data_IF_077992294477
#
_entry.id   IF_077992294477
#
_cell.length_a   1.000
_cell.length_b   1.000
_cell.length_c   1.000
_cell.angle_alpha   90.00
_cell.angle_beta   90.00
_cell.angle_gamma   90.00
#
_symmetry.space_group_name_H-M   'P 1'
#
loop_
_entity.id
_entity.type
_entity.pdbx_description
1 polymer ?
#
# COMPACT_ATOMS: atom_id res chain seq x y z
N UNK A 1 15.20 -8.61 1.87
CA UNK A 1 15.16 -8.96 3.52
C UNK A 1 15.15 -7.62 3.93
N UNK A 2 14.40 -6.91 5.07
CA UNK A 2 14.25 -5.90 5.92
C UNK A 2 15.60 -5.81 6.60
N UNK A 3 16.37 -4.77 7.00
CA UNK A 3 17.08 -4.50 7.93
C UNK A 3 16.52 -4.42 9.18
N UNK A 4 16.76 -4.70 10.34
CA UNK A 4 16.38 -4.58 11.79
C UNK A 4 16.17 -2.98 12.22
N UNK A 5 16.58 -2.31 11.60
CA UNK A 5 16.70 -0.73 11.78
C UNK A 5 14.65 -0.19 11.08
N UNK A 6 14.81 -0.74 9.56
CA UNK A 6 13.74 -0.64 8.99
C UNK A 6 12.54 -0.87 9.82
N UNK A 7 12.81 -2.57 10.39
CA UNK A 7 11.11 -3.23 10.72
C UNK A 7 10.96 -2.21 12.86
N UNK A 8 12.13 -1.36 12.95
CA UNK A 8 11.73 -0.95 14.62
C UNK A 8 10.99 0.41 13.76
N UNK A 9 11.38 0.92 12.98
CA UNK A 9 11.27 2.40 12.34
C UNK A 9 9.41 2.18 12.16
N UNK A 10 9.35 0.98 11.22
CA UNK A 10 7.85 0.60 10.70
C UNK A 10 6.83 0.20 12.06
N UNK A 11 7.77 -0.11 12.68
CA UNK A 11 6.13 -0.60 14.34
C UNK A 11 6.14 0.28 14.92
N UNK A 12 7.27 1.02 15.13
CA UNK A 12 7.01 2.80 16.29
C UNK A 12 5.98 3.64 15.17
N UNK A 13 6.32 3.94 13.89
CA UNK A 13 4.77 4.76 13.33
C UNK A 13 3.85 3.93 12.75
N UNK A 14 3.63 3.15 13.45
CA UNK A 14 1.75 2.26 12.88
C UNK A 14 1.12 2.93 14.23
N UNK A 15 1.17 3.36 15.41
CA UNK A 15 0.06 4.12 16.19
C UNK A 15 -0.38 5.64 15.42
N UNK A 16 0.85 6.06 14.97
CA UNK A 16 0.24 7.66 13.92
C UNK A 16 -0.47 6.99 12.56
N UNK A 17 0.33 5.59 11.44
CA UNK A 17 -0.74 5.85 10.72
C UNK A 17 -1.95 4.99 11.25
N UNK A 18 -2.02 4.62 12.40
CA UNK A 18 -3.60 4.20 12.71
C UNK A 18 -4.37 5.32 12.84
N UNK A 19 -4.17 6.39 13.79
CA UNK A 19 -4.56 7.44 13.87
C UNK A 19 -4.98 8.22 12.74
N UNK A 20 -3.86 8.16 11.64
CA UNK A 20 -4.00 8.97 9.99
C UNK A 20 -4.52 8.05 8.95
N UNK A 21 -4.83 7.14 9.14
CA UNK A 21 -5.11 6.21 7.96
C UNK A 21 -5.92 6.42 7.19
N UNK A 22 -7.09 7.19 7.30
CA UNK A 22 -8.17 7.45 6.82
C UNK A 22 -8.20 8.87 5.90
N UNK A 23 -7.42 9.75 6.25
CA UNK A 23 -6.59 11.04 5.82
C UNK A 23 -5.46 10.48 4.90
N UNK A 24 -4.45 9.74 5.24
CA UNK A 24 -3.62 9.45 4.21
C UNK A 24 -4.52 8.68 3.16
N UNK A 25 -5.28 7.63 3.53
CA UNK A 25 -5.28 6.95 2.28
C UNK A 25 -6.46 8.24 1.55
N UNK A 26 -7.17 9.11 1.88
CA UNK A 26 -8.16 10.16 1.47
C UNK A 26 -7.04 10.77 0.21
N UNK A 27 -5.89 11.04 1.22
CA UNK A 27 -4.84 12.03 0.09
C UNK A 27 -4.03 11.41 -0.79
N UNK A 28 -3.91 10.25 -0.18
CA UNK A 28 -3.35 9.46 -1.47
C UNK A 28 -4.64 8.84 -2.64
N UNK A 29 -5.54 8.40 -2.58
CA UNK A 29 -6.45 8.66 -3.76
C UNK A 29 -6.64 10.11 -4.61
N UNK A 30 -6.74 10.84 -3.69
CA UNK A 30 -7.07 12.09 -4.34
C UNK A 30 -5.96 12.41 -5.40
N UNK A 31 -4.59 12.43 -5.12
CA UNK A 31 -3.54 13.21 -5.74
C UNK A 31 -2.86 11.76 -6.31
N UNK A 32 -3.01 10.49 -6.67
CA UNK A 32 -3.23 9.28 -7.68
C UNK A 32 -4.23 9.50 -8.63
N UNK A 33 -5.17 10.33 -8.37
CA UNK A 33 -6.32 10.12 -9.61
C UNK A 33 -6.37 11.32 -10.53
N UNK A 34 -5.86 12.47 -9.60
CA UNK A 34 -5.08 13.65 -10.22
C UNK A 34 -4.10 13.61 -11.27
N UNK A 35 -3.03 13.21 -10.64
CA UNK A 35 -2.00 13.12 -11.23
C UNK A 35 -1.90 11.94 -12.45
N UNK A 36 -2.66 10.99 -12.08
CA UNK A 36 -2.39 9.66 -13.32
C UNK A 36 -3.92 9.13 -13.25
N UNK A 37 -4.61 9.67 -13.77
CA UNK A 37 -6.13 9.45 -14.80
C UNK A 37 -6.33 8.40 -15.14
N UNK A 38 -5.45 7.44 -15.73
CA UNK A 38 -5.34 6.86 -16.11
C UNK A 38 -5.40 5.27 -15.62
N UNK A 39 -5.06 5.69 -14.30
CA UNK A 39 -5.47 4.39 -13.10
C UNK A 39 -6.60 4.40 -12.54
N UNK A 40 -7.05 5.17 -12.46
CA UNK A 40 -9.21 5.56 -12.69
C UNK A 40 -10.03 4.11 -12.54
N UNK A 41 -9.82 3.92 -14.50
CA UNK A 41 -10.91 2.56 -14.61
C UNK A 41 -10.01 1.42 -13.94
N UNK A 42 -9.12 1.10 -13.10
CA UNK A 42 -8.88 -0.29 -12.57
C UNK A 42 -9.28 0.03 -10.66
N UNK A 43 -10.30 0.73 -10.65
CA UNK A 43 -10.90 1.20 -9.18
C UNK A 43 -12.41 1.04 -9.53
N UNK A 44 -13.03 0.69 -8.67
CA UNK A 44 -14.46 0.93 -7.97
C UNK A 44 -14.39 2.37 -7.16
N UNK A 45 -15.26 3.03 -8.24
CA UNK A 45 -15.70 4.49 -7.77
C UNK A 45 -16.88 4.61 -7.46
N UNK A 46 -17.66 3.51 -6.93
CA UNK A 46 -19.06 3.78 -5.84
C UNK A 46 -18.25 3.31 -4.44
N UNK A 47 -16.97 2.38 -4.25
CA UNK A 47 -16.48 2.09 -3.26
C UNK A 47 -15.18 3.37 -2.73
N UNK A 48 -15.19 4.05 -4.06
CA UNK A 48 -14.11 5.44 -3.39
C UNK A 48 -15.33 6.47 -2.75
N UNK A 49 -16.19 6.80 -3.30
CA UNK A 49 -17.31 7.74 -2.97
C UNK A 49 -17.69 7.38 -1.09
N UNK A 50 -18.12 5.99 -1.05
CA UNK A 50 -18.41 5.35 0.29
C UNK A 50 -17.31 5.44 1.19
N UNK A 51 -16.34 5.49 1.02
CA UNK A 51 -15.25 5.26 1.24
C UNK A 51 -14.30 3.95 2.19
N UNK A 52 -15.46 2.94 1.71
CA UNK A 52 -15.18 1.66 1.65
C UNK A 52 -13.46 1.46 1.20
N UNK A 53 -12.99 1.68 0.49
CA UNK A 53 -11.95 1.26 -0.46
C UNK A 53 -10.51 1.87 0.80
N UNK A 54 -10.98 3.22 0.91
CA UNK A 54 -10.04 3.99 1.75
C UNK A 54 -9.66 3.19 2.64
N UNK A 55 -10.53 2.90 3.29
CA UNK A 55 -10.61 1.88 4.52
C UNK A 55 -9.72 0.87 4.64
N UNK A 56 -10.25 0.18 3.16
CA UNK A 56 -9.67 -1.30 3.23
C UNK A 56 -7.98 -1.04 3.03
N UNK A 57 -7.43 -0.09 2.08
CA UNK A 57 -6.50 -0.23 2.11
C UNK A 57 -5.79 0.56 3.50
N UNK A 58 -5.58 1.30 4.14
CA UNK A 58 -5.36 1.41 5.15
C UNK A 58 -5.32 0.60 5.98
N UNK A 59 -6.15 -0.71 6.36
CA UNK A 59 -6.72 -1.87 7.42
C UNK A 59 -4.96 -2.52 6.63
N UNK A 60 -5.19 -2.52 5.75
CA UNK A 60 -4.22 -3.49 4.78
C UNK A 60 -2.78 -2.89 5.09
N UNK A 61 -2.52 -1.89 4.87
CA UNK A 61 -1.14 -1.06 5.33
C UNK A 61 -0.92 -1.41 6.63
N UNK A 62 -1.87 -1.22 7.67
CA UNK A 62 -1.82 -1.56 8.59
C UNK A 62 -1.22 -2.86 9.37
N UNK A 63 -2.10 -4.40 8.67
CA UNK A 63 -2.02 -5.38 9.00
C UNK A 63 -0.44 -5.75 8.79
N UNK A 64 0.12 -5.34 6.85
CA UNK A 64 1.17 -5.56 6.77
C UNK A 64 2.40 -4.98 7.70
N UNK A 65 2.28 -4.04 8.08
CA UNK A 65 3.07 -2.81 8.95
C UNK A 65 3.07 -3.75 10.53
N UNK A 66 2.35 -4.35 11.02
CA UNK A 66 2.08 -4.76 12.11
C UNK A 66 3.35 -6.42 12.36
N UNK A 67 3.09 -7.43 10.88
CA UNK A 67 3.40 -8.54 10.48
C UNK A 67 4.75 -8.00 9.75
N UNK A 68 5.60 -6.89 9.80
CA UNK A 68 6.68 -6.86 8.93
C UNK A 68 7.86 -7.79 8.95
N UNK A 69 7.74 -8.63 10.50
CA UNK A 69 8.50 -9.38 10.71
C UNK A 69 8.10 -10.74 10.10
N UNK A 70 6.69 -10.78 9.98
CA UNK A 70 6.71 -12.16 9.33
C UNK A 70 5.77 -12.53 8.02
N UNK A 71 6.15 -11.92 6.71
CA UNK A 71 5.37 -11.53 5.86
C UNK A 71 4.88 -13.72 5.02
N UNK A 72 5.07 -14.18 5.82
CA UNK A 72 4.45 -15.17 5.94
C UNK A 72 3.32 -15.68 6.03
N UNK A 73 2.70 -15.01 6.91
CA UNK A 73 1.79 -14.56 8.03
C UNK A 73 0.33 -13.82 7.34
N UNK A 74 1.26 -12.96 6.06
CA UNK A 74 0.08 -12.29 5.23
C UNK A 74 -0.29 -13.42 4.15
N UNK A 75 0.42 -14.15 3.58
CA UNK A 75 -0.16 -15.09 2.74
C UNK A 75 -1.80 -15.19 1.67
N UNK A 76 -1.98 -15.31 2.77
CA UNK A 76 -3.42 -15.59 2.63
C UNK A 76 -4.30 -14.62 2.33
N UNK A 77 -4.02 -13.48 2.65
CA UNK A 77 -4.22 -11.97 2.33
C UNK A 77 -3.71 -11.66 1.01
N UNK A 78 -3.13 -10.96 0.69
CA UNK A 78 -1.95 -11.09 -0.53
C UNK A 78 -2.90 -12.43 -1.40
N UNK A 79 -2.99 -13.64 -1.35
CA UNK A 79 -3.94 -14.32 -2.33
C UNK A 79 -4.84 -14.00 -2.56
N UNK A 80 -5.76 -13.49 -1.49
CA UNK A 80 -6.96 -12.78 -1.77
C UNK A 80 -7.02 -11.45 -2.42
N UNK A 81 -6.47 -10.43 -2.17
CA UNK A 81 -6.47 -9.41 -2.98
C UNK A 81 -5.57 -9.82 -4.31
N UNK A 82 -5.17 -10.72 -4.38
CA UNK A 82 -4.07 -10.98 -6.08
C UNK A 82 -5.04 -11.39 -6.96
N UNK A 83 -6.06 -12.26 -6.25
CA UNK A 83 -7.47 -13.25 -7.39
C UNK A 83 -7.86 -11.32 -7.67
N UNK A 84 -8.42 -10.30 -6.59
CA UNK A 84 -9.11 -9.17 -6.89
C UNK A 84 -7.86 -8.28 -7.79
N UNK A 85 -6.58 -8.06 -7.77
CA UNK A 85 -6.11 -7.13 -8.49
C UNK A 85 -6.00 -7.55 -10.39
N UNK A 86 -5.80 -8.87 -9.88
CA UNK A 86 -5.86 -10.18 -11.67
C UNK A 86 -7.31 -9.53 -12.50
N UNK A 87 -8.38 -9.74 -11.45
CA UNK A 87 -9.66 -9.18 -12.12
C UNK A 87 -9.82 -8.04 -12.29
N UNK A 88 -9.16 -6.74 -11.71
CA UNK A 88 -9.09 -5.63 -12.11
C UNK A 88 -7.75 -5.37 -12.98
N UNK A 89 -7.06 -6.40 -14.00
CA UNK A 89 -5.92 -5.84 -14.60
C UNK A 89 -5.21 -5.61 -14.40
N UNK A 90 -4.62 -5.10 -12.65
CA UNK A 90 -3.25 -4.68 -12.35
C UNK A 90 -2.27 -5.46 -12.71
N UNK A 91 -1.30 -4.71 -13.19
CA UNK A 91 0.00 -4.80 -13.86
C UNK A 91 1.20 -4.68 -13.03
N UNK A 92 2.32 -5.23 -12.84
CA UNK A 92 3.74 -4.15 -12.48
C UNK A 92 3.62 -3.03 -12.62
N UNK A 93 3.82 -2.32 -13.42
CA UNK A 93 4.02 -0.86 -13.85
C UNK A 93 2.82 -0.09 -13.16
N UNK A 94 1.90 -0.52 -12.48
CA UNK A 94 1.10 0.26 -11.61
C UNK A 94 1.94 0.60 -9.89
N UNK A 95 2.29 -0.86 -9.60
CA UNK A 95 3.05 -0.53 -8.43
C UNK A 95 4.02 0.83 -7.88
N UNK A 96 4.69 1.55 -9.03
CA UNK A 96 5.25 2.36 -8.64
C UNK A 96 4.43 3.46 -8.55
N UNK A 97 3.49 3.68 -9.50
CA UNK A 97 2.47 4.66 -9.32
C UNK A 97 1.56 4.60 -7.94
N UNK A 98 1.18 3.63 -7.32
CA UNK A 98 0.41 3.42 -6.26
C UNK A 98 1.81 3.87 -5.00
N UNK A 99 2.69 3.29 -5.09
CA UNK A 99 4.13 3.61 -4.42
C UNK A 99 4.59 5.35 -4.00
N UNK A 100 4.94 5.75 -5.16
CA UNK A 100 4.81 7.23 -5.30
C UNK A 100 3.31 7.86 -4.43
N UNK A 101 2.17 8.01 -5.02
CA UNK A 101 1.30 8.85 -4.28
C UNK A 101 0.91 8.30 -2.87
N UNK A 102 1.26 6.78 -2.45
CA UNK A 102 1.35 6.47 -1.06
C UNK A 102 2.17 7.11 0.00
N UNK A 103 3.57 7.09 -0.39
CA UNK A 103 4.38 7.83 0.29
C UNK A 103 4.05 9.38 0.41
N UNK A 104 4.46 10.00 -0.60
CA UNK A 104 3.78 11.50 -0.73
C UNK A 104 2.78 11.77 0.17
N UNK A 105 1.42 10.98 0.57
CA UNK A 105 0.04 11.02 1.04
C UNK A 105 1.07 10.68 2.52
N UNK A 106 1.40 9.65 2.94
CA UNK A 106 2.68 9.57 4.38
C UNK A 106 3.03 10.58 4.64
N UNK A 107 3.70 11.45 4.08
CA UNK A 107 4.78 12.98 3.71
C UNK A 107 3.95 14.07 4.19
N UNK A 108 3.01 14.05 3.29
CA UNK A 108 1.84 15.34 3.26
C UNK A 108 1.13 15.10 4.76
N UNK A 109 0.44 14.05 5.26
CA UNK A 109 -0.09 14.06 6.51
C UNK A 109 0.36 14.40 7.88
N UNK A 110 1.85 13.56 7.53
CA UNK A 110 2.32 13.65 8.87
C UNK A 110 3.15 14.88 9.04
N UNK A 111 3.31 15.64 7.84
CA UNK A 111 4.44 16.82 7.95
C UNK A 111 5.78 16.74 8.31
N UNK A 112 6.34 17.59 9.46
CA UNK A 112 7.69 17.31 10.26
C UNK A 112 7.61 15.93 10.98
N UNK A 113 6.35 15.51 11.07
CA UNK A 113 6.91 13.71 11.61
C UNK A 113 7.24 13.30 10.69
N UNK A 114 7.54 13.26 9.35
CA UNK A 114 7.74 12.01 8.23
C UNK A 114 9.44 12.51 7.74
N UNK A 115 10.25 12.40 8.89
CA UNK A 115 11.57 12.17 8.69
C UNK A 115 11.88 11.60 7.48
N UNK A 116 13.61 11.61 7.07
CA UNK A 116 13.82 11.10 5.98
C UNK A 116 13.64 9.79 6.50
N UNK A 117 14.27 9.09 7.58
CA UNK A 117 14.21 7.96 7.99
C UNK A 117 13.12 7.21 8.04
N UNK A 118 11.71 7.80 8.36
CA UNK A 118 10.60 7.25 8.35
C UNK A 118 10.28 6.88 6.83
N UNK A 119 10.01 8.17 6.32
CA UNK A 119 10.20 8.05 4.48
C UNK A 119 10.74 6.67 3.72
N UNK A 120 11.91 6.74 4.23
CA UNK A 120 12.64 5.46 3.85
C UNK A 120 12.79 4.29 3.95
N UNK A 121 12.28 4.35 5.40
CA UNK A 121 11.90 2.40 6.13
C UNK A 121 10.36 2.70 4.98
N UNK A 122 9.77 3.34 5.10
CA UNK A 122 8.17 3.31 4.28
C UNK A 122 8.49 2.20 2.38
N UNK A 123 9.50 3.13 1.95
CA UNK A 123 9.66 2.74 0.97
C UNK A 123 10.23 1.85 0.54
N UNK A 124 11.62 0.97 1.49
CA UNK A 124 11.87 -0.28 1.17
C UNK A 124 10.84 -1.21 1.64
N UNK A 125 10.17 -0.96 2.62
CA UNK A 125 9.05 -1.66 3.31
C UNK A 125 7.79 -1.85 1.31
N UNK A 126 7.26 -0.71 1.39
CA UNK A 126 6.31 -0.82 0.00
C UNK A 126 6.93 -1.80 -0.66
N UNK A 127 8.29 -1.80 -1.18
CA UNK A 127 8.46 -2.36 -2.66
C UNK A 127 8.54 -3.92 -2.20
N UNK A 128 9.03 -4.03 -0.71
CA UNK A 128 9.19 -6.01 -0.56
C UNK A 128 7.82 -6.08 -0.95
N UNK A 129 6.86 -5.69 0.15
CA UNK A 129 5.17 -6.23 -0.29
C UNK A 129 4.55 -5.91 -1.66
N UNK A 130 4.98 -5.08 -2.70
CA UNK A 130 4.84 -4.85 -3.95
C UNK A 130 5.42 -5.85 -4.77
N UNK A 131 6.65 -6.56 -4.05
CA UNK A 131 7.51 -7.48 -4.70
C UNK A 131 7.03 -9.00 -4.95
N UNK A 132 6.37 -9.09 -3.41
CA UNK A 132 5.35 -10.08 -2.81
C UNK A 132 4.17 -10.31 -3.54
N UNK A 133 3.50 -9.01 -4.09
CA UNK A 133 2.13 -9.20 -5.14
C UNK A 133 2.19 -9.49 -6.01
N UNK A 134 3.32 -8.83 -6.66
CA UNK A 134 3.61 -8.88 -8.26
C UNK A 134 4.30 -10.47 -8.49
N UNK A 135 4.55 -10.78 -7.65
CA UNK A 135 5.09 -12.24 -8.07
C UNK A 135 3.97 -13.46 -7.85
N UNK A 136 2.88 -12.97 -6.66
CA UNK A 136 2.03 -13.87 -6.80
C UNK A 136 1.03 -13.53 -7.73
N UNK A 137 0.67 -12.58 -8.24
CA UNK A 137 -0.40 -12.33 -9.04
C UNK A 137 0.84 -12.78 -10.57
N UNK A 138 1.83 -13.08 -10.76
CA UNK A 138 2.08 -13.93 -11.89
C UNK A 138 1.81 -15.01 -12.30
N UNK A 139 1.98 -15.78 -10.98
CA UNK A 139 1.66 -17.28 -11.03
C UNK A 139 0.29 -17.03 -11.25
N UNK A 140 -0.87 -16.35 -10.45
CA UNK A 140 -2.17 -16.23 -10.87
C UNK A 140 -2.75 -16.05 -12.63
N UNK A 141 -1.81 -15.13 -12.74
CA UNK A 141 -2.13 -14.82 -14.60
C UNK A 141 -1.69 -16.05 -15.59
N UNK A 142 -0.51 -16.31 -14.87
CA UNK A 142 -0.14 -17.79 -15.51
C UNK A 142 -1.21 -18.99 -15.59
N UNK A 143 -1.73 -18.92 -15.12
CA UNK A 143 -2.67 -20.43 -14.08
C UNK A 143 -4.43 -19.74 -14.91
N UNK A 144 -4.24 -18.83 -15.57
CA UNK A 144 -5.76 -18.12 -16.64
C UNK A 144 -6.13 -18.84 -17.92
#
# INVERSE_FOLDING_TARGET
MLDQKTIDIIKSTVPVLKSNGLKITKTFYKNMFEQNPEVKPLFNMNKQESEEQPKALAMAILAVAQNIDNLEAIKPVVNRIGVIHCNTQVQPEHYPIVGKHLLGAIKEVLGDDATEDIINAWAKTYEVIAEVFINNEKEMYASR
#
